data_IF_146160635932
#
_entry.id   IF_146160635932
#
_cell.length_a   1.000
_cell.length_b   1.000
_cell.length_c   1.000
_cell.angle_alpha   90.00
_cell.angle_beta   90.00
_cell.angle_gamma   90.00
#
_symmetry.space_group_name_H-M   'P 1'
#
loop_
_entity.id
_entity.type
_entity.pdbx_description
1 polymer ?
#
# COMPACT_ATOMS: atom_id res chain seq x y z
N UNK A 1 5.81 12.64 -12.10
CA UNK A 1 5.18 12.99 -10.60
C UNK A 1 5.73 13.40 -9.48
N UNK A 2 7.08 13.02 -9.27
CA UNK A 2 7.77 13.77 -8.07
C UNK A 2 7.87 15.37 -8.19
N UNK A 3 8.60 15.95 -9.62
CA UNK A 3 8.28 17.53 -9.62
C UNK A 3 6.82 18.14 -10.05
N UNK A 4 5.74 17.31 -9.77
CA UNK A 4 4.20 17.97 -10.11
C UNK A 4 4.03 18.61 -9.20
N UNK A 5 4.32 17.97 -7.76
CA UNK A 5 3.98 18.29 -6.68
C UNK A 5 2.54 17.58 -6.13
N UNK A 6 1.74 16.77 -6.95
CA UNK A 6 0.87 15.93 -6.89
C UNK A 6 0.57 14.99 -6.35
N UNK A 7 2.27 14.02 -6.28
CA UNK A 7 2.08 12.99 -5.87
C UNK A 7 2.64 12.60 -4.47
N UNK A 8 2.53 12.30 -3.33
CA UNK A 8 3.31 12.12 -2.29
C UNK A 8 3.64 10.33 -1.86
N UNK A 9 3.62 10.04 -0.35
CA UNK A 9 3.78 8.36 -0.27
C UNK A 9 5.37 8.21 -0.56
N UNK A 10 5.14 6.53 0.06
CA UNK A 10 5.93 5.63 -0.39
C UNK A 10 6.62 5.51 -1.76
N UNK A 11 5.56 5.52 -2.78
CA UNK A 11 5.67 5.99 -4.19
C UNK A 11 6.50 6.61 -4.76
N UNK A 12 6.66 7.87 -3.91
CA UNK A 12 7.60 9.01 -4.19
C UNK A 12 8.72 9.10 -3.23
N UNK A 13 8.85 8.59 -2.34
CA UNK A 13 9.97 9.16 -1.10
C UNK A 13 10.21 8.03 -1.57
N UNK A 14 10.35 6.47 -1.75
CA UNK A 14 10.85 5.22 -1.69
C UNK A 14 11.95 5.41 -3.39
N UNK A 15 11.61 6.19 -3.95
CA UNK A 15 12.23 6.22 -5.50
C UNK A 15 11.35 5.63 -6.80
N UNK A 16 12.23 5.34 -7.75
CA UNK A 16 11.60 4.98 -9.18
C UNK A 16 11.60 3.26 -8.90
N UNK A 17 11.92 2.17 -7.88
CA UNK A 17 11.55 1.31 -7.76
C UNK A 17 10.40 1.07 -7.09
N UNK A 18 9.89 2.36 -5.82
CA UNK A 18 8.76 1.99 -5.64
C UNK A 18 8.07 2.75 -5.95
N UNK A 19 8.38 3.69 -7.06
CA UNK A 19 7.12 4.63 -7.88
C UNK A 19 6.51 3.45 -8.85
N UNK A 20 7.44 2.46 -9.29
CA UNK A 20 7.00 0.94 -9.90
C UNK A 20 5.98 0.33 -9.55
N UNK A 21 6.79 -0.22 -8.47
CA UNK A 21 6.11 -1.25 -7.47
C UNK A 21 4.61 -0.79 -6.85
N UNK A 22 4.61 0.45 -6.67
CA UNK A 22 3.32 0.75 -5.91
C UNK A 22 2.37 1.62 -6.89
N UNK A 23 3.24 1.12 -8.09
CA UNK A 23 2.45 1.74 -9.73
C UNK A 23 1.33 0.59 -9.81
N UNK A 24 1.95 -0.83 -10.17
CA UNK A 24 1.90 -2.11 -10.52
C UNK A 24 0.59 -2.59 -9.70
N UNK A 25 0.95 -2.21 -7.95
CA UNK A 25 0.24 -2.55 -6.97
C UNK A 25 -1.40 -1.98 -7.46
N UNK A 26 -1.77 -0.67 -7.68
CA UNK A 26 -3.05 0.20 -7.62
C UNK A 26 -3.33 -0.76 -9.42
N UNK A 27 -2.59 -0.73 -10.39
CA UNK A 27 -3.07 -1.49 -11.91
C UNK A 27 -3.30 -2.45 -11.83
N UNK A 28 -2.98 -3.26 -10.53
CA UNK A 28 -4.31 -4.77 -10.86
C UNK A 28 -4.55 -4.42 -9.27
N UNK A 29 -5.59 -3.52 -8.52
CA UNK A 29 -5.79 -3.34 -7.65
C UNK A 29 -5.46 -3.85 -6.07
N UNK A 30 -3.73 -4.54 -5.99
CA UNK A 30 -3.25 -5.49 -5.24
C UNK A 30 -3.30 -4.39 -3.98
N UNK A 31 -3.19 -2.85 -4.29
CA UNK A 31 -2.64 -1.96 -3.04
C UNK A 31 -3.73 -2.11 -2.36
N UNK A 32 -3.71 -2.65 -0.87
CA UNK A 32 -4.17 -2.60 0.36
C UNK A 32 -5.08 -1.73 0.60
N UNK A 33 -6.44 -2.02 0.38
CA UNK A 33 -8.05 -0.87 0.44
C UNK A 33 -8.13 -0.28 1.77
N UNK A 34 -7.59 -0.80 3.05
CA UNK A 34 -7.55 -0.31 4.25
C UNK A 34 -6.27 -0.81 4.84
N UNK A 35 -5.53 0.66 5.44
CA UNK A 35 -4.74 0.15 6.51
C UNK A 35 -5.39 -0.21 7.59
N UNK A 36 -4.96 -1.44 8.98
CA UNK A 36 -5.59 -1.62 10.03
C UNK A 36 -4.95 -0.53 10.68
N UNK A 37 -5.69 0.15 11.78
CA UNK A 37 -5.26 1.18 12.37
C UNK A 37 -3.57 1.22 13.07
N UNK A 38 -3.25 0.04 13.43
CA UNK A 38 -2.06 -0.39 13.97
C UNK A 38 -1.18 -0.75 12.52
N UNK A 39 -1.34 -0.45 11.40
CA UNK A 39 -0.38 -0.35 10.92
C UNK A 39 0.39 0.85 10.61
N UNK A 40 1.68 0.49 10.90
CA UNK A 40 2.21 1.98 11.19
C UNK A 40 3.17 2.38 9.67
N UNK A 41 2.74 1.80 9.07
CA UNK A 41 3.04 1.80 7.47
C UNK A 41 2.97 3.65 6.68
N UNK A 42 3.76 4.34 6.00
CA UNK A 42 3.60 5.46 5.49
C UNK A 42 2.95 5.34 4.33
N UNK A 43 2.01 6.04 4.06
CA UNK A 43 0.99 6.59 3.06
C UNK A 43 1.76 5.88 1.52
N UNK A 44 1.25 4.87 0.92
CA UNK A 44 1.59 4.04 -0.32
C UNK A 44 1.95 5.20 -1.24
N UNK A 45 0.66 5.63 -2.48
CA UNK A 45 0.46 6.21 -3.65
C UNK A 45 -0.36 7.55 -3.08
N UNK A 46 0.26 8.51 -2.60
CA UNK A 46 -1.09 9.44 -2.97
C UNK A 46 -1.18 10.48 -3.66
N UNK A 47 -2.30 10.79 -4.07
CA UNK A 47 -3.06 11.87 -5.43
C UNK A 47 -3.18 13.02 -4.14
N UNK A 48 -2.04 14.43 -4.33
CA UNK A 48 -2.61 15.60 -3.57
C UNK A 48 -2.91 16.63 -4.74
N UNK A 49 -3.78 17.66 -3.90
CA UNK A 49 -4.58 18.82 -4.73
C UNK A 49 -3.72 19.95 -4.68
N UNK A 50 -4.14 20.74 -5.87
CA UNK A 50 -3.07 22.12 -5.76
C UNK A 50 -2.47 22.68 -4.39
N UNK A 51 -3.23 22.46 -3.14
CA UNK A 51 -2.78 23.13 -2.13
C UNK A 51 -1.56 22.27 -1.13
N UNK A 52 -1.54 21.04 -1.66
CA UNK A 52 -1.01 19.63 -0.85
C UNK A 52 -2.28 19.07 0.14
N UNK A 53 -3.40 19.14 -0.25
CA UNK A 53 -4.70 18.52 0.38
C UNK A 53 -3.98 16.59 0.31
N UNK A 54 -4.92 15.99 0.68
CA UNK A 54 -4.76 14.88 0.20
C UNK A 54 -5.91 14.12 -0.05
N UNK A 55 -6.05 14.33 -1.62
CA UNK A 55 -7.08 13.61 -2.12
C UNK A 55 -7.55 12.40 -2.00
N UNK A 56 -6.98 10.95 -2.54
CA UNK A 56 -7.02 10.01 -2.57
C UNK A 56 -5.63 9.17 -2.86
N UNK A 57 -5.45 7.85 -2.41
CA UNK A 57 -4.91 7.13 -2.63
C UNK A 57 -4.77 5.83 -4.22
N UNK A 58 -4.12 5.86 -4.91
CA UNK A 58 -4.44 5.72 -6.02
C UNK A 58 -4.47 3.79 -5.98
N UNK A 59 -5.53 3.26 -6.22
CA UNK A 59 -5.79 1.83 -5.67
C UNK A 59 -6.14 0.86 -7.18
N UNK A 60 -6.76 1.38 -7.74
CA UNK A 60 -7.34 1.08 -9.60
C UNK A 60 -6.64 1.67 -10.41
N UNK A 61 -6.68 0.64 -11.17
CA UNK A 61 -6.22 0.93 -12.94
C UNK A 61 -6.83 2.11 -13.43
N UNK A 62 -8.48 2.52 -13.48
CA UNK A 62 -9.03 3.65 -13.32
C UNK A 62 -8.63 4.97 -13.20
N UNK A 63 -8.25 4.87 -11.93
CA UNK A 63 -7.62 6.18 -10.69
C UNK A 63 -5.94 6.23 -11.59
N UNK A 64 -5.46 5.65 -12.08
CA UNK A 64 -4.42 5.90 -12.65
C UNK A 64 -4.57 6.18 -14.20
N UNK A 65 -5.72 5.68 -14.44
CA UNK A 65 -5.38 5.94 -16.35
C UNK A 65 -6.09 7.86 -16.38
N UNK A 66 -6.16 8.09 -14.88
CA UNK A 66 -7.10 9.53 -14.97
C UNK A 66 -6.21 10.37 -14.61
N UNK A 67 -5.39 9.98 -13.36
CA UNK A 67 -3.98 10.88 -12.96
C UNK A 67 -2.94 11.06 -13.40
N UNK A 68 -2.42 9.74 -13.68
CA UNK A 68 -1.17 9.35 -14.18
C UNK A 68 -0.90 8.43 -15.64
N UNK A 69 -1.80 9.29 -17.12
CA UNK A 69 -2.01 8.56 -18.13
C UNK A 69 -0.80 8.33 -18.69
N UNK A 70 0.45 8.37 -18.71
CA UNK A 70 1.29 8.31 -19.24
C UNK A 70 2.27 6.98 -19.08
N UNK A 71 2.26 7.05 -17.35
CA UNK A 71 2.44 6.10 -16.18
C UNK A 71 1.17 4.89 -17.07
N UNK A 72 0.06 4.97 -17.21
CA UNK A 72 -0.68 4.25 -17.47
C UNK A 72 -0.32 3.35 -18.40
N UNK A 73 0.14 4.49 -19.71
CA UNK A 73 0.54 3.86 -21.06
C UNK A 73 1.60 3.08 -21.18
N UNK A 74 2.16 3.32 -20.03
CA UNK A 74 3.38 2.00 -19.60
C UNK A 74 3.22 0.80 -19.28
N UNK A 75 2.09 1.15 -18.54
CA UNK A 75 2.09 -0.30 -17.32
C UNK A 75 0.76 -0.99 -18.42
N UNK A 76 0.15 -0.84 -19.40
CA UNK A 76 -0.34 -0.87 -20.11
C UNK A 76 0.00 -1.94 -21.75
N UNK A 77 1.09 -0.99 -22.03
CA UNK A 77 2.20 -1.82 -22.77
C UNK A 77 2.94 -3.08 -22.06
N UNK A 78 3.64 -2.61 -21.06
CA UNK A 78 4.40 -3.93 -20.38
C UNK A 78 3.37 -4.98 -19.55
N UNK A 79 1.88 -4.96 -19.97
CA UNK A 79 1.59 -6.15 -19.07
C UNK A 79 0.22 -6.69 -19.97
N UNK A 80 0.75 -5.91 -21.41
CA UNK A 80 -0.42 -5.99 -22.89
C UNK A 80 -1.49 -6.18 -22.41
N UNK A 81 -2.50 -5.28 -22.16
CA UNK A 81 -3.50 -4.86 -21.95
C UNK A 81 -4.40 -6.43 -20.95
N UNK A 82 -3.52 -6.94 -19.72
CA UNK A 82 -4.32 -7.97 -19.18
C UNK A 82 -5.42 -7.40 -18.48
N UNK A 83 -6.47 -7.91 -18.06
CA UNK A 83 -8.15 -7.89 -17.46
C UNK A 83 -7.65 -8.64 -16.56
N UNK A 84 -7.05 -8.91 -16.00
CA UNK A 84 -6.26 -9.60 -14.42
C UNK A 84 -6.85 -8.05 -13.33
N UNK A 85 -7.10 -8.60 -12.27
CA UNK A 85 -7.23 -7.86 -11.08
C UNK A 85 -7.19 -8.37 -10.03
N UNK A 86 -6.71 -8.44 -8.84
CA UNK A 86 -7.12 -9.08 -7.83
C UNK A 86 -8.10 -8.85 -7.48
N UNK A 87 -8.69 -9.78 -6.96
CA UNK A 87 -9.98 -10.19 -6.18
C UNK A 87 -10.28 -11.25 -4.61
N UNK A 88 -10.50 -10.08 -3.68
CA UNK A 88 -10.21 -10.95 -2.47
C UNK A 88 -11.31 -12.31 -2.15
N UNK A 89 -10.59 -13.33 -1.12
CA UNK A 89 -11.54 -14.52 -1.60
C UNK A 89 -12.99 -14.23 -1.06
N UNK A 90 -13.07 -13.49 -0.37
CA UNK A 90 -14.31 -13.00 0.24
C UNK A 90 -15.48 -13.16 -0.96
N UNK A 91 -14.43 -12.13 -1.83
CA UNK A 91 -15.94 -12.05 -3.30
C UNK A 91 -15.79 -12.96 -4.10
N UNK A 92 -15.10 -14.20 -4.04
CA UNK A 92 -14.80 -15.36 -5.13
C UNK A 92 -15.26 -16.38 -4.35
N UNK A 93 -16.01 -16.56 -3.36
CA UNK A 93 -16.02 -17.71 -2.71
C UNK A 93 -16.79 -19.35 -3.71
N UNK A 94 -17.62 -18.68 -4.99
CA UNK A 94 -18.24 -19.28 -5.83
C UNK A 94 -17.05 -20.24 -6.82
N UNK A 95 -15.91 -19.52 -6.28
CA UNK A 95 -15.21 -20.68 -7.41
C UNK A 95 -14.75 -21.72 -6.93
N UNK A 96 -15.03 -22.94 -8.30
CA UNK A 96 -15.09 -24.54 -7.96
C UNK A 96 -13.85 -24.62 -7.01
N UNK A 97 -12.99 -24.25 -7.28
CA UNK A 97 -11.38 -24.80 -5.64
C UNK A 97 -11.76 -24.17 -4.46
N UNK A 98 -12.38 -23.29 -4.34
CA UNK A 98 -12.95 -22.74 -3.04
C UNK A 98 -14.15 -24.00 -2.15
N UNK A 99 -14.31 -24.50 -3.28
CA UNK A 99 -16.01 -25.03 -2.61
C UNK A 99 -15.68 -25.58 -1.06
N UNK A 100 -16.80 -26.01 -0.15
CA UNK A 100 -16.23 -25.80 1.60
C UNK A 100 -15.49 -25.09 2.30
N UNK A 101 -14.70 -24.33 1.63
CA UNK A 101 -14.44 -22.99 2.57
C UNK A 101 -15.20 -22.22 2.77
N UNK A 102 -14.85 -21.92 4.32
CA UNK A 102 -15.79 -21.15 5.21
C UNK A 102 -14.08 -20.36 6.15
N UNK A 103 -14.54 -18.75 4.83
CA UNK A 103 -13.38 -17.81 5.95
C UNK A 103 -13.88 -17.16 7.20
N UNK A 104 -14.78 -17.88 8.08
CA UNK A 104 -14.82 -17.93 9.49
C UNK A 104 -13.72 -18.45 10.16
N UNK A 105 -14.13 -19.97 9.42
CA UNK A 105 -13.23 -21.01 10.08
C UNK A 105 -11.81 -21.02 9.96
N UNK A 106 -11.28 -20.21 9.25
CA UNK A 106 -9.64 -20.11 8.92
C UNK A 106 -8.75 -19.25 9.99
N UNK A 107 -7.62 -20.00 10.19
CA UNK A 107 -6.86 -19.45 11.01
C UNK A 107 -6.63 -18.26 11.17
N UNK A 108 -6.63 -17.60 12.09
CA UNK A 108 -6.02 -16.25 12.17
C UNK A 108 -4.45 -16.32 12.44
N UNK A 109 -3.91 -15.36 11.66
CA UNK A 109 -2.37 -15.15 12.21
C UNK A 109 -1.81 -14.27 13.50
N UNK A 110 -1.56 -14.80 14.33
CA UNK A 110 -0.86 -14.24 15.77
C UNK A 110 0.63 -14.23 15.70
N UNK A 111 0.80 -12.66 16.18
CA UNK A 111 2.41 -12.92 16.74
C UNK A 111 2.33 -13.45 18.25
N UNK A 112 3.45 -14.74 18.27
CA UNK A 112 3.63 -15.07 19.29
C UNK A 112 4.03 -14.02 20.30
N UNK A 113 3.83 -14.41 21.80
CA UNK A 113 3.77 -13.24 23.06
C UNK A 113 5.24 -12.71 22.95
N UNK A 114 6.27 -13.61 22.85
CA UNK A 114 7.81 -12.64 22.78
C UNK A 114 8.26 -12.24 21.80
N UNK A 115 7.67 -12.13 20.75
CA UNK A 115 7.48 -11.37 19.21
C UNK A 115 7.11 -9.83 19.77
N UNK A 116 5.99 -9.99 20.14
CA UNK A 116 5.48 -8.92 20.53
C UNK A 116 5.87 -7.61 21.52
N UNK A 117 6.38 -8.79 22.76
CA UNK A 117 7.66 -8.13 23.70
C UNK A 117 8.54 -7.61 23.44
N UNK A 118 9.10 -8.42 22.17
CA UNK A 118 10.46 -8.35 21.71
C UNK A 118 10.00 -6.40 20.79
N UNK A 119 8.99 -6.40 20.00
CA UNK A 119 8.49 -5.22 19.39
C UNK A 119 8.18 -4.12 20.30
N UNK A 120 7.56 -4.10 21.32
CA UNK A 120 6.99 -3.02 22.57
C UNK A 120 9.00 -2.43 22.96
N UNK A 121 9.52 -3.35 23.47
CA UNK A 121 11.32 -3.08 23.77
C UNK A 121 11.68 -2.33 22.82
N UNK A 122 11.69 -2.88 21.33
CA UNK A 122 12.54 -1.82 20.53
C UNK A 122 12.06 -0.82 19.81
N UNK A 123 10.34 -0.34 20.08
CA UNK A 123 9.59 0.95 20.01
C UNK A 123 10.47 1.73 20.57
N UNK A 124 10.41 1.38 21.97
CA UNK A 124 10.51 2.21 23.18
C UNK A 124 11.75 2.64 23.20
N UNK A 125 13.02 1.58 22.77
CA UNK A 125 14.34 1.85 22.50
C UNK A 125 14.59 3.09 21.32
N UNK A 126 13.71 2.70 20.16
CA UNK A 126 14.07 3.90 19.63
C UNK A 126 13.33 5.13 19.52
N UNK A 127 12.40 5.59 20.49
CA UNK A 127 11.56 6.06 21.19
C UNK A 127 12.65 7.28 21.93
N UNK A 128 13.01 6.42 22.95
CA UNK A 128 14.04 6.77 23.83
C UNK A 128 15.62 7.38 23.40
N UNK A 129 16.33 6.92 21.71
CA UNK A 129 17.20 7.18 21.36
C UNK A 129 16.56 8.90 20.04
N UNK A 130 15.44 8.53 19.68
CA UNK A 130 14.82 9.91 18.78
C UNK A 130 14.69 11.04 19.82
N UNK A 131 14.70 11.14 20.94
CA UNK A 131 14.07 12.07 22.13
C UNK A 131 15.76 12.65 22.54
N UNK A 132 17.02 11.64 22.45
CA UNK A 132 18.28 12.09 23.11
C UNK A 132 18.88 12.90 21.89
N UNK A 133 18.72 12.89 20.23
CA UNK A 133 18.76 13.56 19.58
C UNK A 133 18.01 15.14 19.15
N UNK A 134 16.94 15.24 19.74
CA UNK A 134 16.14 16.28 19.88
C UNK A 134 16.53 17.20 20.59
N UNK A 135 17.37 15.93 21.86
CA UNK A 135 17.91 17.28 22.80
C UNK A 135 19.41 17.90 22.64
N UNK A 136 19.96 17.38 21.46
CA UNK A 136 21.05 17.69 21.09
C UNK A 136 21.45 18.80 20.14
N UNK A 137 20.17 19.15 19.09
CA UNK A 137 20.23 19.96 17.97
C UNK A 137 19.43 21.61 18.75
#
# INVERSE_FOLDING_TARGET
AKQSGRFAGYAIEGGVAEFWAEGVQAWFNCNGTIRPESGGGQSSFEVLGLKGEHICHLQTRQQMQIRLPEFAKLLDSTFRQNRWVYVPVAKRLDERHLSGFDPADAPEFRWPPAVIDAFHRIEAERANERNKKKIKE
#
